data_IF_265472741267
#
_entry.id   IF_265472741267
#
_cell.length_a   1.000
_cell.length_b   1.000
_cell.length_c   1.000
_cell.angle_alpha   90.00
_cell.angle_beta   90.00
_cell.angle_gamma   90.00
#
_symmetry.space_group_name_H-M   'P 1'
#
loop_
_entity.id
_entity.type
_entity.pdbx_description
1 polymer ?
#
# COMPACT_ATOMS: atom_id res chain seq x y z
N UNK A 1 -19.79 -8.36 -11.82
CA UNK A 1 -17.77 -8.54 -12.17
C UNK A 1 -17.42 -7.75 -11.27
N UNK A 2 -16.56 -8.77 -10.16
CA UNK A 2 -15.30 -7.88 -9.56
C UNK A 2 -14.21 -6.75 -10.10
N UNK A 3 -14.19 -5.68 -9.81
CA UNK A 3 -12.71 -4.87 -10.46
C UNK A 3 -11.18 -5.53 -9.89
N UNK A 4 -10.30 -5.01 -10.88
CA UNK A 4 -9.27 -5.82 -10.37
C UNK A 4 -8.80 -5.52 -9.17
N UNK A 5 -9.24 -4.23 -8.91
CA UNK A 5 -8.63 -3.99 -7.36
C UNK A 5 -9.27 -4.86 -6.08
N UNK A 6 -10.56 -5.29 -6.52
CA UNK A 6 -10.80 -6.18 -5.78
C UNK A 6 -10.88 -7.79 -5.47
N UNK A 7 -10.44 -8.09 -6.90
CA UNK A 7 -9.60 -9.20 -7.20
C UNK A 7 -8.30 -9.51 -6.12
N UNK A 8 -7.00 -8.15 -6.58
CA UNK A 8 -5.89 -8.19 -5.96
C UNK A 8 -5.81 -8.08 -4.47
N UNK A 9 -6.81 -7.01 -3.94
CA UNK A 9 -7.14 -6.81 -2.45
C UNK A 9 -7.79 -8.32 -1.59
N UNK A 10 -8.67 -8.78 -2.67
CA UNK A 10 -8.99 -10.55 -1.94
C UNK A 10 -8.18 -11.38 -1.97
N UNK A 11 -7.38 -11.30 -3.11
CA UNK A 11 -6.33 -12.26 -2.98
C UNK A 11 -5.00 -11.80 -2.10
N UNK A 12 -4.61 -10.85 -1.84
CA UNK A 12 -2.96 -10.40 -1.24
C UNK A 12 -2.28 -10.22 -2.39
N UNK A 13 -1.50 -9.47 -1.59
CA UNK A 13 0.19 -9.32 -2.76
C UNK A 13 1.29 -9.37 -1.53
N UNK A 14 2.12 -10.37 -2.16
CA UNK A 14 3.37 -10.82 -1.33
C UNK A 14 4.38 -10.80 -2.32
N UNK A 15 5.17 -9.62 -2.73
CA UNK A 15 6.54 -9.56 -3.41
C UNK A 15 7.76 -9.36 -2.64
N UNK A 16 8.66 -9.55 -3.16
CA UNK A 16 10.24 -9.65 -2.50
C UNK A 16 11.07 -8.84 -3.56
N UNK A 17 11.14 -7.57 -2.56
CA UNK A 17 11.44 -6.13 -3.35
C UNK A 17 13.11 -5.90 -3.41
N UNK A 18 13.48 -5.60 -4.52
CA UNK A 18 15.31 -5.59 -4.06
C UNK A 18 15.43 -4.35 -3.25
N UNK A 19 15.33 -3.86 -2.60
CA UNK A 19 16.00 -3.04 -1.50
C UNK A 19 15.65 -3.34 -0.03
N UNK A 20 17.39 -2.52 0.56
CA UNK A 20 17.52 -2.49 1.96
C UNK A 20 16.85 -2.12 3.01
N UNK A 21 16.28 -3.00 4.32
CA UNK A 21 15.34 -2.53 4.68
C UNK A 21 15.04 -1.13 5.29
N UNK A 22 16.49 -0.72 5.80
CA UNK A 22 16.50 0.57 5.98
C UNK A 22 16.23 1.76 5.11
N UNK A 23 16.31 1.42 3.75
CA UNK A 23 15.97 2.42 2.64
C UNK A 23 14.43 2.37 2.59
N UNK A 24 13.43 1.19 3.08
CA UNK A 24 12.41 1.20 2.20
C UNK A 24 11.23 2.11 2.79
N UNK A 25 11.84 2.84 3.86
CA UNK A 25 10.45 3.90 4.80
C UNK A 25 11.27 5.05 3.57
N UNK A 26 12.16 5.58 3.35
CA UNK A 26 12.59 6.69 1.83
C UNK A 26 11.82 6.44 0.95
N UNK A 27 11.87 5.23 0.36
CA UNK A 27 11.00 4.90 -1.02
C UNK A 27 9.50 4.39 -0.81
N UNK A 28 8.97 4.30 0.12
CA UNK A 28 7.54 4.70 0.34
C UNK A 28 7.06 6.06 0.61
N UNK A 29 7.86 6.51 1.33
CA UNK A 29 7.71 8.27 1.13
C UNK A 29 7.91 9.20 0.23
N UNK A 30 8.81 8.69 -1.14
CA UNK A 30 8.86 8.85 -2.14
C UNK A 30 8.22 8.73 -2.88
N UNK A 31 7.44 7.59 -3.34
CA UNK A 31 6.71 7.30 -3.96
C UNK A 31 4.92 7.45 -3.33
N UNK A 32 4.65 7.59 -2.85
CA UNK A 32 3.67 7.97 -2.17
C UNK A 32 3.07 9.33 -2.32
N UNK A 33 4.31 10.05 -2.25
CA UNK A 33 4.26 12.02 -2.22
C UNK A 33 3.48 12.03 -3.90
N UNK A 34 3.90 10.68 -4.90
CA UNK A 34 3.20 11.25 -6.04
C UNK A 34 1.88 10.65 -6.63
N UNK A 35 1.09 9.37 -5.79
CA UNK A 35 -0.16 8.95 -5.88
C UNK A 35 -0.87 9.44 -5.36
N UNK A 36 -2.45 9.20 -5.92
CA UNK A 36 -3.37 9.82 -5.92
C UNK A 36 -5.03 9.17 -6.30
N UNK A 37 -5.79 9.34 -6.24
CA UNK A 37 -7.17 8.25 -6.98
C UNK A 37 -8.43 8.87 -6.70
N UNK A 38 -8.72 9.84 -7.79
CA UNK A 38 -9.70 10.77 -7.94
C UNK A 38 -9.34 12.50 -7.01
N UNK A 39 -9.82 12.94 -5.92
CA UNK A 39 -9.73 14.01 -5.21
C UNK A 39 -8.99 13.46 -4.18
N UNK A 40 -8.56 12.56 -3.97
CA UNK A 40 -8.09 11.61 -2.80
C UNK A 40 -6.55 11.74 -3.20
N UNK A 41 -5.39 12.01 -1.97
CA UNK A 41 -3.93 11.99 -1.88
C UNK A 41 -4.43 11.03 -0.66
N UNK A 42 -2.93 10.25 -0.42
CA UNK A 42 -2.24 8.86 0.40
C UNK A 42 -1.82 9.61 1.63
N UNK A 43 -1.51 9.15 2.85
CA UNK A 43 -0.55 8.92 4.08
C UNK A 43 -0.41 7.71 4.20
N UNK A 44 1.13 7.62 4.07
CA UNK A 44 1.21 6.35 5.21
C UNK A 44 1.60 6.64 6.30
N UNK A 45 1.14 5.85 7.77
CA UNK A 45 1.40 6.22 9.09
C UNK A 45 1.91 4.70 9.10
N UNK A 46 3.06 4.48 9.81
CA UNK A 46 3.44 3.64 11.07
C UNK A 46 2.69 2.89 11.93
N UNK A 47 2.27 2.06 12.39
CA UNK A 47 1.81 1.15 12.88
C UNK A 47 2.01 0.55 13.86
N UNK A 48 1.99 -0.78 13.94
CA UNK A 48 2.89 -1.53 14.91
C UNK A 48 3.97 -2.16 14.23
N UNK A 49 5.50 -2.20 14.97
CA UNK A 49 6.33 -2.82 14.46
C UNK A 49 7.47 -3.14 15.41
N UNK A 50 8.12 -4.20 15.25
CA UNK A 50 9.75 -4.65 15.72
C UNK A 50 11.05 -3.72 14.82
N UNK A 51 11.74 -3.16 15.79
CA UNK A 51 12.81 -2.28 14.84
C UNK A 51 13.97 -3.78 14.17
N UNK A 52 13.65 -3.44 13.43
CA UNK A 52 14.48 -4.04 12.43
C UNK A 52 14.11 -5.66 12.07
N UNK A 53 13.09 -5.64 12.13
CA UNK A 53 12.25 -7.34 11.70
C UNK A 53 11.37 -6.68 11.47
N UNK A 54 10.06 -6.04 11.55
CA UNK A 54 8.80 -5.91 10.76
C UNK A 54 7.61 -5.05 11.34
N UNK A 55 7.69 -4.15 9.82
CA UNK A 55 6.53 -2.97 10.15
C UNK A 55 5.09 -3.36 9.66
N UNK A 56 4.41 -2.82 10.37
CA UNK A 56 3.02 -2.33 10.30
C UNK A 56 2.77 -1.10 9.55
N UNK A 57 2.27 -0.86 8.30
CA UNK A 57 2.42 0.38 7.82
C UNK A 57 0.93 0.54 7.47
N UNK A 58 0.34 1.68 7.87
CA UNK A 58 -1.53 1.39 7.69
C UNK A 58 -1.60 3.03 6.70
N UNK A 59 -1.74 2.39 5.62
CA UNK A 59 -1.97 3.54 4.29
C UNK A 59 -4.00 4.15 4.67
N UNK A 60 -3.41 5.42 4.37
CA UNK A 60 -5.06 5.99 5.00
C UNK A 60 -5.16 7.07 3.34
N UNK A 61 -6.45 7.95 3.26
CA UNK A 61 -6.86 8.35 2.11
C UNK A 61 -6.76 10.01 2.67
N UNK A 62 -6.64 11.35 2.13
CA UNK A 62 -7.60 12.48 2.49
C UNK A 62 -7.89 13.18 1.43
N UNK A 63 -8.97 13.56 1.33
CA UNK A 63 -9.15 14.94 0.34
C UNK A 63 -8.57 16.21 1.21
N UNK A 64 -7.45 17.00 0.29
CA UNK A 64 -6.86 18.28 0.70
C UNK A 64 -7.77 19.11 0.80
N UNK A 65 -8.66 19.20 -0.08
CA UNK A 65 -9.75 20.57 -0.04
C UNK A 65 -10.80 20.61 1.15
N UNK A 66 -10.73 19.66 2.06
CA UNK A 66 -11.45 19.20 3.13
C UNK A 66 -10.54 19.48 4.00
N UNK A 67 -10.74 20.85 4.99
CA UNK A 67 -10.00 21.14 6.00
C UNK A 67 -10.59 20.42 7.25
N UNK A 68 -10.06 19.74 8.15
CA UNK A 68 -10.06 19.38 9.39
C UNK A 68 -10.74 17.91 9.36
N UNK A 69 -11.01 17.25 8.14
CA UNK A 69 -11.59 16.21 8.38
C UNK A 69 -10.33 14.63 8.62
N UNK A 70 -10.32 13.91 9.58
CA UNK A 70 -9.81 12.84 9.76
C UNK A 70 -9.16 11.63 8.20
N UNK A 71 -8.21 11.23 8.82
CA UNK A 71 -7.49 10.42 8.15
C UNK A 71 -8.67 8.72 7.78
N UNK A 72 -8.90 8.93 6.36
CA UNK A 72 -9.38 7.70 6.74
C UNK A 72 -8.50 6.42 6.17
N UNK A 73 -8.79 5.61 6.94
CA UNK A 73 -7.50 4.82 6.71
C UNK A 73 -8.12 3.21 5.98
N UNK A 74 -7.47 2.80 4.97
CA UNK A 74 -7.82 1.98 3.78
C UNK A 74 -7.87 0.85 4.15
N UNK A 75 -6.07 0.46 4.69
CA UNK A 75 -5.57 -0.91 4.93
C UNK A 75 -4.37 -0.71 5.18
N UNK A 76 -3.49 -2.23 5.66
CA UNK A 76 -2.60 -2.26 6.12
C UNK A 76 -1.62 -2.63 4.99
N UNK A 77 -0.19 -2.61 4.96
CA UNK A 77 0.83 -3.32 4.38
C UNK A 77 1.88 -3.75 5.57
N UNK A 78 2.50 -5.09 5.15
CA UNK A 78 3.39 -5.44 6.32
C UNK A 78 4.78 -5.33 5.28
N UNK A 79 5.62 -5.19 6.11
CA UNK A 79 7.42 -4.89 5.53
C UNK A 79 7.97 -5.73 6.57
N UNK A 80 8.73 -6.67 5.91
CA UNK A 80 9.95 -7.53 6.61
C UNK A 80 10.83 -7.84 5.55
N UNK A 81 12.12 -7.71 6.42
CA UNK A 81 13.84 -8.19 5.62
C UNK A 81 13.79 -9.36 4.92
N UNK A 82 14.04 -9.67 3.61
CA UNK A 82 14.38 -10.93 3.23
C UNK A 82 15.39 -11.54 2.62
N UNK A 83 16.31 -11.62 3.68
CA UNK A 83 17.99 -11.96 3.41
C UNK A 83 18.45 -10.43 2.77
N UNK A 84 19.85 -10.75 2.19
CA UNK A 84 20.33 -9.63 2.26
C UNK A 84 19.99 -8.59 0.99
N UNK A 85 19.46 -7.34 0.97
CA UNK A 85 19.51 -6.20 0.25
C UNK A 85 18.11 -6.49 -0.36
N UNK A 86 17.19 -7.52 0.49
CA UNK A 86 15.69 -7.63 -0.36
C UNK A 86 14.81 -7.44 1.14
N UNK A 87 13.59 -6.96 0.90
CA UNK A 87 12.15 -6.97 1.34
C UNK A 87 11.64 -7.60 1.17
N UNK A 88 10.52 -8.07 1.77
CA UNK A 88 9.02 -8.72 1.61
C UNK A 88 8.07 -7.47 2.27
N UNK A 89 7.08 -7.37 0.56
CA UNK A 89 6.44 -6.39 0.87
C UNK A 89 5.27 -7.25 0.86
N UNK A 90 4.07 -6.96 2.02
CA UNK A 90 2.81 -7.90 2.30
C UNK A 90 1.80 -7.05 2.10
N UNK A 91 0.79 -7.54 1.04
CA UNK A 91 -0.89 -6.69 1.31
C UNK A 91 -1.49 -7.84 1.84
N UNK A 92 -1.67 -8.02 3.44
CA UNK A 92 -3.17 -8.95 3.76
C UNK A 92 -4.32 -9.13 2.62
N UNK A 93 -4.96 -10.42 2.87
CA UNK A 93 -5.96 -10.32 2.00
C UNK A 93 -7.09 -9.61 3.10
N UNK A 94 -8.02 -9.08 2.02
CA UNK A 94 -9.04 -8.28 2.81
C UNK A 94 -9.64 -8.41 3.96
N UNK A 95 -10.21 -9.78 3.98
CA UNK A 95 -10.86 -10.71 4.83
C UNK A 95 -9.85 -10.46 6.63
N UNK A 96 -8.50 -10.05 5.99
CA UNK A 96 -7.47 -10.08 7.17
C UNK A 96 -6.71 -9.04 7.74
N UNK A 97 -7.64 -8.03 7.13
CA UNK A 97 -7.27 -6.48 7.42
C UNK A 97 -8.02 -6.24 8.76
N UNK A 98 -7.52 -5.79 9.21
CA UNK A 98 -7.81 -5.19 10.98
C UNK A 98 -8.24 -4.28 11.43
N UNK A 99 -8.42 -3.34 10.42
CA UNK A 99 -8.80 -1.82 10.76
C UNK A 99 -10.20 -1.26 11.18
N UNK A 100 -9.91 -0.94 12.19
CA UNK A 100 -11.46 -0.47 12.77
C UNK A 100 -11.99 0.60 11.53
N UNK A 101 -12.63 1.11 11.07
CA UNK A 101 -13.03 1.53 10.07
C UNK A 101 -13.46 1.66 8.78
N UNK A 102 -12.98 0.38 8.68
CA UNK A 102 -13.16 0.17 6.99
C UNK A 102 -14.28 0.09 6.13
N UNK A 103 -15.35 -0.79 6.69
CA UNK A 103 -16.78 -1.37 5.43
C UNK A 103 -17.61 0.13 5.49
N UNK A 104 -17.15 0.85 5.46
CA UNK A 104 -18.15 2.46 4.93
C UNK A 104 -17.12 3.08 3.77
N UNK A 105 -15.74 3.21 3.79
CA UNK A 105 -14.97 4.31 2.84
C UNK A 105 -14.76 3.87 1.92
N UNK A 106 -14.17 2.67 1.69
CA UNK A 106 -13.84 2.11 0.33
C UNK A 106 -14.49 0.36 0.27
N UNK A 107 -15.66 0.34 0.44
CA UNK A 107 -16.30 -0.74 -0.03
C UNK A 107 -16.11 -1.50 -0.96
N UNK A 108 -15.64 -1.00 -2.71
CA UNK A 108 -15.25 -1.67 -3.40
C UNK A 108 -13.80 -1.79 -3.64
N UNK A 109 -12.97 -1.25 -2.66
CA UNK A 109 -11.92 -1.09 -2.96
C UNK A 109 -10.95 -0.74 -3.68
N UNK A 110 -11.24 0.60 -4.31
CA UNK A 110 -10.85 1.42 -5.10
C UNK A 110 -9.82 2.03 -4.86
N UNK A 111 -10.07 3.02 -3.34
CA UNK A 111 -9.04 3.65 -2.95
C UNK A 111 -7.63 3.23 -2.78
N UNK A 112 -7.88 1.89 -1.64
CA UNK A 112 -6.64 1.24 -1.28
C UNK A 112 -6.20 -0.08 -2.76
N UNK A 113 -7.31 -0.33 -3.67
CA UNK A 113 -6.54 -1.02 -4.26
C UNK A 113 -5.72 0.11 -5.71
N UNK A 114 -5.64 0.87 -5.69
CA UNK A 114 -5.54 1.87 -6.80
C UNK A 114 -4.04 2.51 -6.16
N UNK A 115 -4.13 2.72 -4.33
CA UNK A 115 -2.71 3.03 -3.96
C UNK A 115 -1.43 1.25 -4.16
N UNK A 116 -2.45 0.21 -3.80
CA UNK A 116 -1.52 -0.90 -4.06
C UNK A 116 -1.21 -0.99 -5.41
N UNK A 117 -1.76 -0.67 -6.48
CA UNK A 117 -1.28 -1.26 -7.63
C UNK A 117 -0.29 0.19 -8.11
N UNK A 118 -0.57 1.49 -7.62
CA UNK A 118 0.48 2.74 -7.96
C UNK A 118 1.98 2.09 -7.13
N UNK A 119 1.69 1.65 -5.76
CA UNK A 119 2.74 1.17 -5.77
C UNK A 119 3.75 -0.15 -6.05
N UNK A 120 3.03 -0.61 -6.73
CA UNK A 120 3.70 -1.88 -7.43
C UNK A 120 4.09 -1.59 -8.40
N UNK A 121 3.89 -0.40 -9.28
CA UNK A 121 3.77 -0.47 -10.70
C UNK A 121 5.51 0.74 -10.82
N UNK A 122 5.49 1.84 -9.40
CA UNK A 122 6.54 2.23 -9.00
C UNK A 122 8.06 1.30 -8.44
N UNK A 123 8.09 0.72 -7.86
CA UNK A 123 8.64 -0.76 -7.75
C UNK A 123 9.05 -1.11 -8.58
N UNK A 124 7.90 -1.58 -9.77
CA UNK A 124 8.32 -2.18 -11.45
C UNK A 124 9.68 -1.02 -11.89
N UNK A 125 8.67 0.00 -11.98
CA UNK A 125 9.48 1.45 -12.81
C UNK A 125 10.98 1.34 -12.82
N UNK A 126 11.13 1.14 -11.36
CA UNK A 126 12.34 1.65 -10.57
C UNK A 126 12.94 0.22 -10.74
N UNK A 127 12.51 -1.37 -11.51
CA UNK A 127 13.21 -2.54 -11.50
C UNK A 127 13.60 -2.87 -10.51
N UNK A 128 12.79 -2.61 -9.59
CA UNK A 128 12.66 -3.77 -8.11
C UNK A 128 11.84 -5.04 -7.73
N UNK A 129 10.79 -5.30 -8.82
CA UNK A 129 10.07 -6.02 -8.74
C UNK A 129 9.80 -6.66 -10.39
N UNK A 130 9.27 -7.55 -10.40
CA UNK A 130 8.80 -7.99 -12.04
C UNK A 130 7.85 -8.06 -11.77
N UNK A 131 6.83 -7.46 -12.85
CA UNK A 131 5.29 -7.47 -12.97
C UNK A 131 5.26 -7.96 -14.61
N UNK A 132 3.87 -8.85 -14.56
CA UNK A 132 3.82 -9.18 -16.34
C UNK A 132 3.09 -8.33 -16.90
N UNK A 133 3.19 -6.61 -16.27
CA UNK A 133 2.88 -5.60 -17.30
C UNK A 133 2.30 -4.20 -16.29
N UNK A 134 1.86 -3.48 -16.49
CA UNK A 134 1.41 -2.08 -15.69
C UNK A 134 -0.19 -2.37 -15.20
N UNK A 135 -0.08 -2.05 -13.80
CA UNK A 135 -1.84 -2.76 -13.47
C UNK A 135 -2.60 -1.36 -13.60
N UNK A 136 -3.75 -1.05 -13.59
CA UNK A 136 -4.71 -0.09 -13.46
C UNK A 136 -4.29 0.55 -12.54
N UNK A 137 -4.70 1.70 -11.91
CA UNK A 137 -4.50 2.76 -10.59
C UNK A 137 -5.84 3.35 -10.35
N UNK A 138 -7.08 3.11 -11.48
CA UNK A 138 -8.69 4.02 -10.79
C UNK A 138 -9.45 3.79 -11.60
#
# INVERSE_FOLDING_TARGET
MSSFAMFLLEGGVDVAVAVDFEKVASLLEEATSQYSCGEYVYKVRVGKGTLGQHWDLVINAMDPNMEGQPLFPLGRIEVEPEGDGMVNLKVPPRIQQTIHGEDAADWDGRLFGSFVSQLLNSLHARQLIELPGVLPIG
#
